data_IF_953184253021
#
_entry.id   IF_953184253021
#
_cell.length_a   1.000
_cell.length_b   1.000
_cell.length_c   1.000
_cell.angle_alpha   90.00
_cell.angle_beta   90.00
_cell.angle_gamma   90.00
#
_symmetry.space_group_name_H-M   'P 1'
#
loop_
_entity.id
_entity.type
_entity.pdbx_description
1 polymer ?
#
# COMPACT_ATOMS: atom_id res chain seq x y z
N UNK A 1 48.95 -11.28 -67.44
CA UNK A 1 48.89 -10.46 -66.89
C UNK A 1 50.03 -9.95 -67.06
N UNK A 2 50.65 -8.47 -67.97
CA UNK A 2 51.78 -7.78 -68.10
C UNK A 2 52.01 -6.60 -67.64
N UNK A 3 52.67 -5.89 -66.85
CA UNK A 3 52.58 -4.20 -66.16
C UNK A 3 54.08 -3.75 -66.91
N UNK A 4 53.82 -2.36 -66.98
CA UNK A 4 54.83 -1.59 -67.29
C UNK A 4 55.51 -0.78 -66.26
N UNK A 5 56.55 -0.79 -65.67
CA UNK A 5 56.56 0.27 -64.09
C UNK A 5 56.55 -1.03 -63.03
N UNK A 6 56.12 -1.69 -63.73
CA UNK A 6 55.39 -2.25 -61.66
C UNK A 6 56.40 -3.15 -60.98
N UNK A 7 56.36 -3.10 -59.87
CA UNK A 7 56.65 -3.96 -58.50
C UNK A 7 56.29 -5.33 -58.50
N UNK A 8 55.57 -6.51 -59.48
CA UNK A 8 54.54 -7.11 -58.66
C UNK A 8 55.47 -8.67 -58.13
N UNK A 9 56.66 -8.25 -57.48
CA UNK A 9 57.19 -9.16 -56.76
C UNK A 9 57.12 -8.84 -55.14
N UNK A 10 57.68 -7.29 -55.10
CA UNK A 10 57.06 -6.84 -54.12
C UNK A 10 55.80 -6.44 -53.52
N UNK A 11 54.73 -6.00 -54.12
CA UNK A 11 53.59 -6.03 -53.96
C UNK A 11 52.44 -7.41 -53.78
N UNK A 12 52.22 -8.48 -54.65
CA UNK A 12 51.37 -9.13 -54.56
C UNK A 12 52.78 -10.39 -54.37
N UNK A 13 51.72 -12.25 -53.82
CA UNK A 13 52.20 -12.96 -53.87
C UNK A 13 51.20 -13.56 -54.57
N UNK A 14 51.61 -14.99 -54.72
CA UNK A 14 50.42 -16.11 -55.32
C UNK A 14 49.43 -16.32 -54.17
N UNK A 15 48.26 -16.57 -54.46
CA UNK A 15 46.58 -16.35 -53.62
C UNK A 15 46.36 -14.85 -53.48
N UNK A 16 47.44 -13.51 -53.67
CA UNK A 16 46.36 -12.51 -53.65
C UNK A 16 45.69 -12.16 -54.67
N UNK A 17 45.11 -11.12 -54.97
CA UNK A 17 44.40 -10.78 -56.02
C UNK A 17 44.64 -9.33 -56.51
N UNK A 18 44.79 -9.25 -57.70
CA UNK A 18 44.94 -7.60 -58.39
C UNK A 18 43.39 -7.58 -58.64
N UNK A 19 43.21 -5.96 -58.25
CA UNK A 19 41.80 -5.60 -58.96
C UNK A 19 42.54 -4.27 -59.54
N UNK A 20 41.57 -4.81 -60.54
CA UNK A 20 42.20 -3.48 -62.14
C UNK A 20 40.07 -3.66 -62.56
N UNK A 21 40.47 -2.21 -63.49
CA UNK A 21 39.07 -1.52 -63.94
C UNK A 21 39.40 -1.58 -65.27
N UNK A 22 38.97 -2.53 -66.28
CA UNK A 22 38.70 -2.70 -67.94
C UNK A 22 37.64 -2.59 -68.58
N UNK A 23 37.84 -1.83 -69.61
CA UNK A 23 36.54 -1.36 -70.27
C UNK A 23 35.23 -0.90 -68.85
N UNK A 24 35.60 -0.02 -68.26
CA UNK A 24 35.02 0.57 -67.46
C UNK A 24 34.68 -0.55 -65.96
N UNK A 25 34.62 -1.63 -66.43
CA UNK A 25 33.98 -3.21 -65.31
C UNK A 25 35.03 -3.29 -64.34
N UNK A 26 34.97 -3.15 -62.98
CA UNK A 26 36.24 -3.81 -62.08
C UNK A 26 36.29 -5.86 -61.96
N UNK A 27 37.33 -5.65 -62.19
CA UNK A 27 37.67 -6.88 -62.30
C UNK A 27 38.74 -7.46 -61.05
N UNK A 28 38.27 -8.30 -60.20
CA UNK A 28 39.03 -8.77 -59.24
C UNK A 28 39.37 -10.35 -59.44
N UNK A 29 40.65 -10.26 -59.85
CA UNK A 29 41.44 -11.44 -60.58
C UNK A 29 42.84 -12.25 -59.46
N UNK A 30 42.25 -13.39 -59.22
CA UNK A 30 43.21 -14.20 -58.38
C UNK A 30 44.85 -14.55 -58.86
N UNK A 31 45.98 -14.23 -58.14
CA UNK A 31 47.29 -14.50 -58.91
C UNK A 31 47.28 -15.69 -58.77
N UNK A 32 47.97 -16.51 -59.64
CA UNK A 32 48.71 -17.76 -59.56
C UNK A 32 49.90 -18.07 -58.69
N UNK A 33 50.49 -17.11 -59.87
CA UNK A 33 52.25 -17.06 -59.11
C UNK A 33 52.54 -15.38 -60.46
N UNK A 34 53.72 -15.25 -59.38
CA UNK A 34 54.24 -14.21 -59.62
C UNK A 34 55.79 -14.20 -60.11
N UNK A 35 55.96 -14.46 -61.82
CA UNK A 35 56.45 -14.79 -62.75
C UNK A 35 57.94 -14.13 -62.60
N UNK A 36 57.66 -12.36 -62.55
CA UNK A 36 58.37 -11.62 -62.08
C UNK A 36 57.91 -10.21 -61.86
N UNK A 37 58.77 -8.73 -62.12
CA UNK A 37 58.22 -7.53 -61.64
C UNK A 37 57.32 -6.99 -62.46
N UNK A 38 57.03 -7.42 -64.10
CA UNK A 38 56.36 -7.33 -65.10
C UNK A 38 55.19 -8.36 -65.52
N UNK A 39 54.95 -9.40 -65.18
CA UNK A 39 54.14 -10.61 -64.99
C UNK A 39 53.93 -11.55 -64.41
N UNK A 40 52.67 -11.79 -64.57
CA UNK A 40 51.94 -12.80 -63.51
C UNK A 40 51.09 -13.37 -64.05
N UNK A 41 51.03 -14.75 -63.32
CA UNK A 41 50.15 -15.67 -64.23
C UNK A 41 48.79 -15.61 -63.15
N UNK A 42 47.62 -15.82 -63.86
CA UNK A 42 46.02 -15.63 -63.11
C UNK A 42 45.33 -17.18 -62.75
N UNK A 43 44.99 -17.11 -61.68
CA UNK A 43 44.11 -18.53 -61.63
C UNK A 43 43.39 -19.17 -62.61
N UNK A 44 42.50 -18.26 -62.66
CA UNK A 44 41.33 -18.22 -63.82
C UNK A 44 41.97 -17.85 -65.23
N UNK A 45 41.57 -18.12 -66.42
CA UNK A 45 41.70 -17.66 -67.58
C UNK A 45 40.62 -16.05 -67.60
N UNK A 46 41.52 -15.17 -67.87
CA UNK A 46 40.79 -14.11 -67.89
C UNK A 46 39.65 -13.66 -69.42
N UNK A 47 39.15 -13.97 -69.32
CA UNK A 47 37.63 -13.87 -70.67
C UNK A 47 37.29 -12.12 -71.10
N UNK A 48 37.68 -10.93 -70.06
CA UNK A 48 37.22 -10.10 -70.66
C UNK A 48 37.80 -9.25 -71.83
N UNK A 49 37.79 -8.06 -72.21
CA UNK A 49 38.79 -7.19 -73.23
C UNK A 49 40.23 -6.82 -72.74
N UNK A 50 40.76 -6.66 -73.27
CA UNK A 50 42.21 -6.44 -73.95
C UNK A 50 42.46 -4.74 -73.05
N UNK A 51 42.65 -3.98 -72.59
CA UNK A 51 43.45 -2.94 -71.82
C UNK A 51 44.67 -2.70 -71.80
N UNK A 52 45.16 -1.92 -72.25
CA UNK A 52 46.77 -1.12 -71.87
C UNK A 52 46.73 -0.06 -71.04
N UNK A 53 47.40 -0.16 -69.92
CA UNK A 53 47.68 1.19 -69.09
C UNK A 53 46.72 1.02 -67.62
N UNK A 54 46.03 0.19 -67.94
CA UNK A 54 45.23 -0.13 -66.28
C UNK A 54 45.46 -0.13 -65.15
N UNK A 55 45.12 0.98 -64.64
CA UNK A 55 45.25 1.34 -62.83
C UNK A 55 45.22 -0.08 -62.29
N UNK A 56 45.79 -0.65 -61.35
CA UNK A 56 45.41 -2.10 -60.32
C UNK A 56 45.83 -1.40 -58.99
N UNK A 57 45.74 -2.36 -58.22
CA UNK A 57 45.82 -2.51 -56.82
C UNK A 57 46.13 -3.82 -56.29
N UNK A 58 46.83 -4.07 -55.34
CA UNK A 58 46.42 -5.42 -55.14
C UNK A 58 45.68 -5.32 -53.55
N UNK A 59 45.31 -6.79 -53.37
CA UNK A 59 44.49 -6.97 -52.42
C UNK A 59 44.86 -8.59 -51.98
N UNK A 60 45.32 -8.19 -50.57
CA UNK A 60 46.25 -9.44 -50.21
C UNK A 60 45.21 -10.34 -50.07
N UNK A 61 45.68 -11.52 -49.99
CA UNK A 61 44.64 -12.90 -49.82
C UNK A 61 43.98 -13.23 -48.44
N UNK A 62 44.99 -12.48 -47.57
CA UNK A 62 44.79 -12.50 -45.81
C UNK A 62 43.27 -11.21 -45.48
N UNK A 63 43.08 -10.39 -46.57
CA UNK A 63 42.55 -9.46 -46.43
C UNK A 63 40.75 -9.83 -46.55
N UNK A 64 40.85 -10.45 -48.31
CA UNK A 64 39.49 -11.01 -48.70
C UNK A 64 38.76 -12.14 -47.56
N UNK A 65 39.84 -12.96 -47.68
CA UNK A 65 39.69 -14.13 -46.68
C UNK A 65 38.87 -13.26 -45.28
N UNK A 66 39.33 -12.38 -44.82
CA UNK A 66 38.86 -11.76 -43.24
C UNK A 66 37.84 -11.12 -43.19
N UNK A 67 37.22 -11.00 -44.54
CA UNK A 67 36.07 -10.10 -44.90
C UNK A 67 34.97 -11.24 -45.10
N UNK A 68 35.36 -12.27 -45.11
CA UNK A 68 34.04 -13.38 -45.55
C UNK A 68 34.32 -13.78 -44.48
N UNK A 69 35.02 -14.11 -43.37
CA UNK A 69 34.91 -14.56 -42.25
C UNK A 69 34.46 -14.05 -41.44
N UNK A 70 34.66 -12.28 -41.60
CA UNK A 70 33.88 -11.30 -40.37
C UNK A 70 32.34 -11.42 -40.93
N UNK A 71 31.87 -11.35 -42.31
CA UNK A 71 30.72 -11.79 -42.97
C UNK A 71 29.68 -12.99 -42.07
N UNK A 72 30.42 -14.38 -41.91
CA UNK A 72 30.11 -15.04 -41.53
C UNK A 72 29.96 -14.82 -39.92
N UNK A 73 30.81 -14.28 -39.13
CA UNK A 73 31.08 -14.52 -37.55
C UNK A 73 29.61 -13.31 -37.57
N UNK A 74 29.43 -11.56 -37.73
CA UNK A 74 28.16 -11.11 -38.43
C UNK A 74 26.94 -12.05 -38.34
N UNK A 75 27.04 -12.63 -39.26
CA UNK A 75 25.79 -13.33 -40.09
C UNK A 75 24.93 -14.49 -38.78
N UNK A 76 26.42 -15.15 -38.00
CA UNK A 76 25.85 -16.31 -37.41
C UNK A 76 25.92 -15.49 -35.84
N UNK A 77 26.22 -14.47 -35.60
CA UNK A 77 25.53 -13.56 -34.20
C UNK A 77 24.52 -13.18 -34.02
N UNK A 78 23.85 -12.86 -35.30
CA UNK A 78 22.83 -12.32 -35.67
C UNK A 78 21.46 -13.49 -35.61
N UNK A 79 21.69 -14.21 -36.25
CA UNK A 79 21.16 -15.84 -36.16
C UNK A 79 21.08 -16.15 -34.51
N UNK A 80 22.10 -15.87 -33.96
CA UNK A 80 21.97 -16.32 -32.55
C UNK A 80 21.30 -15.43 -31.65
N UNK A 81 21.06 -14.37 -32.14
CA UNK A 81 20.24 -13.02 -31.17
C UNK A 81 19.10 -13.14 -31.79
N UNK A 82 18.66 -13.70 -33.03
CA UNK A 82 17.28 -13.98 -33.39
C UNK A 82 16.73 -15.44 -32.94
N UNK A 83 17.62 -16.50 -32.60
CA UNK A 83 17.09 -17.63 -31.52
C UNK A 83 17.11 -17.26 -29.82
N UNK A 84 17.87 -16.62 -29.33
CA UNK A 84 17.49 -15.93 -28.47
C UNK A 84 16.18 -15.31 -28.24
N UNK A 85 15.83 -14.40 -28.83
CA UNK A 85 14.30 -13.63 -28.98
C UNK A 85 13.44 -14.69 -29.25
N UNK A 86 13.29 -15.82 -29.82
CA UNK A 86 12.33 -16.79 -29.79
C UNK A 86 12.32 -17.51 -28.59
N UNK A 87 13.23 -17.64 -28.00
CA UNK A 87 13.35 -18.55 -26.83
C UNK A 87 13.05 -17.83 -25.52
N UNK A 88 13.37 -16.45 -25.73
CA UNK A 88 12.69 -15.45 -24.35
C UNK A 88 11.33 -15.55 -24.60
N UNK A 89 10.61 -14.97 -25.79
CA UNK A 89 9.00 -15.12 -26.79
C UNK A 89 8.23 -16.54 -25.58
N UNK A 90 9.18 -17.33 -25.51
CA UNK A 90 8.66 -18.86 -25.98
C UNK A 90 8.33 -18.54 -23.84
N UNK A 91 9.40 -18.28 -23.47
CA UNK A 91 9.58 -17.59 -21.75
C UNK A 91 8.87 -16.98 -21.69
N UNK A 92 8.34 -15.92 -21.79
CA UNK A 92 7.30 -15.07 -21.54
C UNK A 92 6.12 -14.87 -21.60
N UNK A 93 5.45 -15.72 -22.77
CA UNK A 93 4.35 -16.64 -22.93
C UNK A 93 3.96 -17.42 -21.90
N UNK A 94 4.93 -18.47 -21.33
CA UNK A 94 4.66 -19.86 -20.43
C UNK A 94 4.73 -19.45 -19.50
N UNK A 95 5.97 -18.66 -19.07
CA UNK A 95 6.31 -18.86 -17.67
C UNK A 95 4.95 -18.14 -16.67
N UNK A 96 5.16 -18.75 -15.50
CA UNK A 96 4.49 -18.41 -14.41
C UNK A 96 5.15 -17.12 -12.92
N UNK A 97 6.88 -17.23 -13.08
CA UNK A 97 7.66 -15.91 -12.35
C UNK A 97 8.29 -15.38 -13.13
N UNK A 98 9.72 -14.88 -12.38
CA UNK A 98 10.79 -14.41 -13.17
C UNK A 98 11.38 -15.60 -13.94
N UNK A 99 11.35 -14.75 -15.27
CA UNK A 99 12.34 -15.89 -16.53
C UNK A 99 13.65 -14.70 -16.07
N UNK A 100 14.93 -15.23 -17.13
CA UNK A 100 15.96 -14.76 -17.91
C UNK A 100 15.32 -14.98 -19.46
N UNK A 101 15.87 -13.20 -19.81
CA UNK A 101 16.07 -12.85 -20.71
C UNK A 101 17.08 -12.63 -21.49
N UNK A 102 17.28 -13.22 -22.46
CA UNK A 102 19.10 -13.25 -23.19
C UNK A 102 18.95 -12.30 -23.91
N UNK A 103 19.78 -11.20 -23.95
CA UNK A 103 19.63 -10.30 -25.28
C UNK A 103 21.21 -10.58 -26.23
N UNK A 104 20.96 -10.19 -27.47
CA UNK A 104 22.07 -10.29 -28.55
C UNK A 104 23.09 -9.61 -27.93
N UNK A 105 23.42 -9.03 -27.16
CA UNK A 105 24.98 -8.64 -26.78
C UNK A 105 25.39 -10.09 -25.66
N UNK A 106 24.43 -11.21 -25.66
CA UNK A 106 25.00 -11.71 -24.29
C UNK A 106 24.75 -11.62 -23.02
N UNK A 107 24.32 -10.26 -23.12
CA UNK A 107 23.80 -10.25 -21.16
C UNK A 107 22.46 -11.04 -21.29
N UNK A 108 22.16 -10.34 -19.79
CA UNK A 108 20.61 -11.32 -19.00
C UNK A 108 20.09 -10.31 -18.54
N UNK A 109 18.78 -10.17 -18.52
CA UNK A 109 17.59 -9.32 -17.59
C UNK A 109 16.89 -10.20 -17.31
N UNK A 110 16.56 -10.30 -15.63
CA UNK A 110 15.74 -11.15 -14.99
C UNK A 110 14.23 -10.30 -14.82
N UNK A 111 13.09 -10.78 -15.12
CA UNK A 111 12.01 -10.06 -14.66
C UNK A 111 10.62 -10.87 -15.10
N UNK A 112 9.47 -11.02 -14.88
CA UNK A 112 8.13 -11.49 -14.46
C UNK A 112 7.97 -11.86 -16.31
N UNK A 113 7.71 -12.70 -16.18
CA UNK A 113 6.92 -13.44 -17.11
C UNK A 113 4.67 -12.99 -17.43
N UNK A 114 4.26 -13.19 -18.26
CA UNK A 114 3.08 -12.61 -18.20
C UNK A 114 2.48 -13.27 -17.36
N UNK A 115 2.07 -14.73 -17.10
CA UNK A 115 1.49 -15.16 -16.10
C UNK A 115 1.52 -14.83 -14.95
N UNK A 116 2.91 -14.37 -14.49
CA UNK A 116 3.56 -13.95 -13.40
C UNK A 116 2.62 -13.03 -13.10
N UNK A 117 2.58 -11.69 -13.65
CA UNK A 117 2.05 -10.34 -13.62
C UNK A 117 0.30 -10.97 -13.26
N UNK A 118 -0.07 -11.67 -14.16
CA UNK A 118 -1.87 -12.29 -14.06
C UNK A 118 -1.78 -12.48 -12.71
N UNK A 119 -0.63 -13.38 -12.12
CA UNK A 119 -0.83 -13.97 -10.75
C UNK A 119 -1.24 -12.98 -9.37
N UNK A 120 -0.04 -11.60 -9.32
CA UNK A 120 0.32 -10.83 -8.69
C UNK A 120 -1.02 -9.47 -8.90
N UNK A 121 -1.81 -9.79 -10.29
CA UNK A 121 -2.77 -8.96 -10.36
C UNK A 121 -4.42 -9.09 -9.85
N UNK A 122 -3.95 -10.76 -9.81
CA UNK A 122 -5.63 -11.20 -9.16
C UNK A 122 -5.52 -11.37 -7.45
N UNK A 123 -3.76 -10.82 -6.76
CA UNK A 123 -4.32 -11.10 -5.19
C UNK A 123 -4.52 -9.57 -5.03
N UNK A 124 -4.69 -8.33 -5.99
CA UNK A 124 -4.92 -7.11 -5.70
C UNK A 124 -6.71 -7.06 -5.34
N UNK A 125 -7.54 -6.56 -4.56
CA UNK A 125 -8.72 -6.69 -4.43
C UNK A 125 -9.21 -5.10 -5.56
N UNK A 126 -10.66 -6.07 -5.72
CA UNK A 126 -11.01 -5.47 -6.51
C UNK A 126 -11.81 -3.77 -6.62
N UNK A 127 -11.17 -2.89 -7.25
CA UNK A 127 -11.59 -1.84 -6.80
C UNK A 127 -13.19 -1.42 -6.70
N UNK A 128 -13.92 -2.31 -7.68
CA UNK A 128 -15.43 -2.02 -7.60
C UNK A 128 -15.96 -2.93 -6.43
N UNK A 129 -15.54 -3.87 -5.83
CA UNK A 129 -16.40 -4.40 -4.88
C UNK A 129 -15.68 -4.07 -3.51
N UNK A 130 -14.76 -3.46 -3.01
CA UNK A 130 -14.62 -1.70 -2.01
C UNK A 130 -15.73 -0.55 -2.11
N UNK A 131 -16.43 -0.50 -3.47
CA UNK A 131 -16.67 0.93 -3.57
C UNK A 131 -15.79 2.01 -3.22
N UNK A 132 -16.42 3.24 -2.86
CA UNK A 132 -15.81 4.41 -2.64
C UNK A 132 -15.20 4.85 -1.23
N UNK A 133 -15.57 3.53 -0.16
CA UNK A 133 -14.34 3.24 0.64
C UNK A 133 -12.93 3.46 0.52
N UNK A 134 -12.72 2.56 -0.79
CA UNK A 134 -11.12 2.71 -1.47
C UNK A 134 -10.27 3.30 -1.60
N UNK A 135 -10.83 4.66 -2.09
CA UNK A 135 -10.55 5.80 -2.24
C UNK A 135 -10.20 6.64 -0.76
N UNK A 136 -10.83 6.42 0.03
CA UNK A 136 -10.59 7.29 1.26
C UNK A 136 -9.31 6.56 2.23
N UNK A 137 -8.98 7.34 2.95
CA UNK A 137 -8.21 7.18 3.51
C UNK A 137 -8.46 6.39 5.04
N UNK A 138 -7.77 6.33 5.61
CA UNK A 138 -8.52 5.15 6.98
C UNK A 138 -7.88 6.86 8.10
N UNK A 139 -8.98 7.48 8.89
CA UNK A 139 -8.76 8.36 10.00
C UNK A 139 -9.87 8.71 10.73
N UNK A 140 -9.09 10.04 11.41
CA UNK A 140 -10.36 11.07 11.64
C UNK A 140 -11.04 12.25 11.18
N UNK A 141 -10.21 12.54 9.98
CA UNK A 141 -10.80 13.82 9.32
C UNK A 141 -12.10 13.58 8.55
N UNK A 142 -12.51 14.65 8.26
CA UNK A 142 -13.57 14.46 7.23
C UNK A 142 -13.62 14.18 6.16
N UNK A 143 -14.16 12.94 5.53
CA UNK A 143 -14.09 12.20 4.61
C UNK A 143 -13.57 10.59 4.99
N UNK A 144 -12.65 10.38 5.57
CA UNK A 144 -11.79 9.48 6.34
C UNK A 144 -12.92 8.19 6.39
N UNK A 145 -12.23 7.14 6.25
CA UNK A 145 -13.29 5.76 7.27
C UNK A 145 -12.98 5.97 8.30
N UNK A 146 -13.47 5.19 9.23
CA UNK A 146 -13.44 5.26 10.77
C UNK A 146 -12.71 4.24 10.90
N UNK A 147 -11.48 4.01 11.84
CA UNK A 147 -10.92 2.78 12.51
C UNK A 147 -11.68 2.47 13.66
N UNK A 148 -11.54 1.11 13.81
CA UNK A 148 -12.11 0.33 15.01
C UNK A 148 -11.76 1.13 16.43
N UNK A 149 -12.19 1.68 17.39
CA UNK A 149 -12.56 2.10 18.38
C UNK A 149 -12.00 3.55 18.44
N UNK A 150 -12.18 3.99 17.51
CA UNK A 150 -12.26 5.29 16.92
C UNK A 150 -13.40 6.27 17.68
N UNK A 151 -13.17 7.15 18.80
CA UNK A 151 -14.76 8.15 19.18
C UNK A 151 -14.99 6.95 20.38
N UNK A 152 -14.78 5.89 20.90
CA UNK A 152 -14.73 4.69 22.10
C UNK A 152 -15.90 3.42 21.02
N UNK A 153 -16.15 4.10 19.75
CA UNK A 153 -17.09 3.05 18.91
C UNK A 153 -16.38 1.70 18.90
N UNK A 154 -16.70 0.64 19.40
CA UNK A 154 -15.59 -0.88 18.76
C UNK A 154 -14.76 -1.14 19.62
N UNK A 155 -14.15 -0.38 20.10
CA UNK A 155 -13.22 -0.04 21.48
C UNK A 155 -13.18 0.64 22.48
N UNK A 156 -12.88 0.57 23.87
CA UNK A 156 -13.02 1.89 24.85
C UNK A 156 -11.95 2.47 24.55
N UNK A 157 -10.65 2.18 24.32
CA UNK A 157 -9.76 2.77 24.07
C UNK A 157 -9.14 4.11 23.14
N UNK A 158 -10.16 4.45 22.41
CA UNK A 158 -10.65 5.64 21.72
C UNK A 158 -11.44 6.66 22.53
N UNK A 159 -12.02 6.49 23.65
CA UNK A 159 -12.73 7.15 24.13
C UNK A 159 -11.79 8.41 25.04
N UNK A 160 -12.53 10.01 24.88
CA UNK A 160 -11.62 10.67 25.75
C UNK A 160 -11.45 10.98 27.37
N UNK A 161 -10.66 10.82 27.79
CA UNK A 161 -10.47 10.39 29.03
C UNK A 161 -9.65 12.02 30.17
N UNK A 162 -10.51 12.74 30.94
CA UNK A 162 -10.37 13.70 31.60
C UNK A 162 -10.20 13.32 33.05
N UNK A 163 -9.11 14.56 33.76
CA UNK A 163 -8.84 14.33 35.09
C UNK A 163 -9.82 15.82 35.90
N UNK A 164 -10.60 16.37 35.25
CA UNK A 164 -11.15 17.87 36.14
C UNK A 164 -12.49 17.77 37.00
N UNK A 165 -12.03 18.70 37.42
CA UNK A 165 -13.22 18.89 38.37
C UNK A 165 -14.45 20.15 38.30
N UNK A 166 -14.56 20.05 37.35
CA UNK A 166 -15.27 21.26 36.71
C UNK A 166 -15.75 20.50 35.49
N UNK A 167 -17.35 21.02 35.36
CA UNK A 167 -18.06 20.11 34.09
C UNK A 167 -17.56 20.97 32.68
N UNK A 168 -17.60 22.26 33.40
CA UNK A 168 -17.23 23.56 31.86
C UNK A 168 -16.15 23.07 31.20
N UNK A 169 -15.37 22.62 31.87
CA UNK A 169 -14.12 21.96 31.16
C UNK A 169 -14.66 20.72 30.33
N UNK A 170 -15.33 19.93 30.80
CA UNK A 170 -15.57 18.75 29.86
C UNK A 170 -16.00 18.94 28.79
N UNK A 171 -17.12 20.02 28.66
CA UNK A 171 -17.82 21.00 27.82
C UNK A 171 -16.99 21.82 26.97
N UNK A 172 -16.05 22.29 27.05
CA UNK A 172 -15.02 22.97 26.22
C UNK A 172 -14.36 21.93 25.42
N UNK A 173 -14.37 20.82 25.68
CA UNK A 173 -13.50 19.99 25.06
C UNK A 173 -14.29 19.33 24.64
N UNK A 174 -15.56 19.17 24.78
CA UNK A 174 -16.45 17.98 23.83
C UNK A 174 -17.56 19.12 22.57
N UNK A 175 -16.97 19.98 22.32
CA UNK A 175 -17.39 21.26 21.81
C UNK A 175 -17.00 20.92 20.50
N UNK A 176 -17.78 20.97 19.56
CA UNK A 176 -17.66 20.68 17.76
C UNK A 176 -17.45 19.00 17.79
N UNK A 177 -17.82 18.36 18.85
CA UNK A 177 -18.29 16.90 18.78
C UNK A 177 -19.47 16.38 18.55
N UNK A 178 -19.57 15.85 17.80
CA UNK A 178 -20.67 14.59 17.19
C UNK A 178 -21.00 13.70 18.65
N UNK A 179 -21.15 12.23 18.31
CA UNK A 179 -21.42 11.27 19.14
C UNK A 179 -20.15 10.90 19.20
N UNK A 180 -19.84 11.02 20.63
CA UNK A 180 -18.57 10.21 21.32
C UNK A 180 -18.72 9.63 22.54
N UNK A 181 -17.49 8.38 23.15
CA UNK A 181 -17.96 8.43 24.39
C UNK A 181 -16.19 9.31 25.41
N UNK A 182 -17.36 9.33 26.51
CA UNK A 182 -15.77 10.02 27.13
C UNK A 182 -16.19 9.42 28.66
N UNK A 183 -14.86 9.63 29.01
CA UNK A 183 -15.18 9.53 31.31
C UNK A 183 -13.84 10.41 31.18
N UNK A 184 -14.54 11.17 32.72
CA UNK A 184 -14.01 12.07 33.81
C UNK A 184 -13.61 11.13 34.88
N UNK A 185 -12.11 11.11 34.80
CA UNK A 185 -11.89 10.41 36.35
C UNK A 185 -11.72 11.63 37.67
N UNK A 186 -11.45 12.99 37.25
CA UNK A 186 -11.86 13.71 38.24
C UNK A 186 -12.83 13.65 38.99
N UNK A 187 -13.53 14.43 40.31
CA UNK A 187 -14.45 15.12 41.01
C UNK A 187 -14.51 16.20 40.54
N UNK A 188 -16.08 16.33 40.54
CA UNK A 188 -16.76 17.56 40.41
C UNK A 188 -17.22 18.24 41.19
N UNK A 189 -16.98 17.80 42.17
CA UNK A 189 -17.80 18.07 43.81
C UNK A 189 -18.90 18.09 44.11
N UNK A 190 -19.39 18.10 45.68
CA UNK A 190 -20.68 17.25 46.14
C UNK A 190 -21.76 18.13 45.76
N UNK A 191 -22.04 19.51 44.47
CA UNK A 191 -22.78 20.08 44.28
C UNK A 191 -23.13 19.45 42.53
N UNK A 192 -22.40 18.95 41.83
CA UNK A 192 -22.46 18.68 40.48
C UNK A 192 -22.38 17.39 40.42
N UNK A 193 -23.72 16.89 39.90
CA UNK A 193 -24.35 15.84 39.58
C UNK A 193 -23.83 15.33 38.00
N UNK A 194 -23.62 15.98 36.88
CA UNK A 194 -23.57 16.17 35.58
C UNK A 194 -23.02 15.00 35.54
N UNK A 195 -22.17 14.49 35.73
CA UNK A 195 -21.30 12.83 35.40
C UNK A 195 -20.58 12.68 36.78
N UNK A 196 -21.03 11.19 36.99
CA UNK A 196 -20.38 10.24 38.50
C UNK A 196 -18.93 10.50 38.00
N UNK A 197 -17.88 10.42 39.20
CA UNK A 197 -16.67 10.15 38.65
C UNK A 197 -15.72 8.40 38.38
N UNK A 198 -15.03 8.62 37.28
CA UNK A 198 -15.54 7.45 36.50
C UNK A 198 -16.04 6.86 35.79
N UNK A 199 -17.39 6.94 35.46
CA UNK A 199 -18.57 6.63 34.60
C UNK A 199 -18.10 7.30 33.71
N UNK A 200 -18.24 5.72 32.68
CA UNK A 200 -18.47 5.97 30.91
C UNK A 200 -19.69 7.11 30.72
N UNK A 201 -19.17 7.61 30.04
CA UNK A 201 -20.49 8.64 29.23
C UNK A 201 -20.46 8.59 27.94
N UNK A 202 -21.44 8.69 27.56
CA UNK A 202 -21.83 9.09 26.00
C UNK A 202 -22.25 10.80 26.16
N UNK A 203 -21.51 11.72 24.51
CA UNK A 203 -21.91 12.32 24.51
C UNK A 203 -22.43 12.64 22.94
N UNK A 204 -23.78 13.74 23.27
CA UNK A 204 -24.03 13.86 21.46
C UNK A 204 -24.30 15.74 21.14
N UNK A 205 -23.60 16.37 20.23
CA UNK A 205 -23.53 17.36 19.82
C UNK A 205 -24.42 17.17 18.51
N UNK A 206 -25.16 18.10 18.18
CA UNK A 206 -25.80 18.52 17.12
C UNK A 206 -25.96 20.26 16.69
N UNK A 207 -25.57 20.94 15.90
CA UNK A 207 -25.09 22.03 16.01
C UNK A 207 -24.30 22.43 16.86
N UNK A 208 -25.79 23.33 17.71
CA UNK A 208 -24.82 24.49 18.73
C UNK A 208 -25.39 23.80 20.14
N UNK A 209 -25.92 22.82 20.11
CA UNK A 209 -26.72 22.06 21.40
C UNK A 209 -25.93 20.99 21.36
N UNK A 210 -26.14 19.91 22.77
CA UNK A 210 -25.61 18.48 23.23
C UNK A 210 -26.50 18.36 24.64
N UNK A 211 -26.12 17.07 24.39
CA UNK A 211 -26.35 16.19 25.76
C UNK A 211 -25.98 15.64 26.40
N UNK A 212 -25.56 14.94 27.32
CA UNK A 212 -24.53 13.61 27.94
C UNK A 212 -25.53 13.27 28.86
N UNK A 213 -25.26 11.80 28.88
CA UNK A 213 -26.17 10.70 30.00
C UNK A 213 -24.75 9.39 30.26
N UNK A 214 -24.30 10.33 31.29
CA UNK A 214 -23.53 9.54 32.65
C UNK A 214 -24.13 8.29 33.08
N UNK A 215 -23.37 7.37 33.13
CA UNK A 215 -23.92 5.79 33.46
C UNK A 215 -23.07 5.46 34.47
N UNK A 216 -23.01 5.72 35.79
CA UNK A 216 -21.99 5.29 36.73
C UNK A 216 -21.72 3.59 36.76
N UNK A 217 -20.36 3.42 37.11
CA UNK A 217 -19.79 2.09 38.13
C UNK A 217 -20.57 1.38 38.84
N UNK A 218 -20.55 2.43 40.20
CA UNK A 218 -20.48 2.11 41.49
C UNK A 218 -22.24 3.01 41.65
N UNK A 219 -22.77 1.94 42.39
CA UNK A 219 -24.28 2.12 43.23
C UNK A 219 -24.34 2.90 44.03
N UNK A 220 -23.43 3.92 44.24
CA UNK A 220 -23.70 5.21 44.69
C UNK A 220 -23.57 6.17 44.39
N UNK A 221 -23.12 6.19 42.82
CA UNK A 221 -23.21 6.64 41.46
C UNK A 221 -24.69 7.31 41.07
N UNK A 222 -25.59 8.05 40.67
CA UNK A 222 -26.62 8.83 39.81
C UNK A 222 -26.74 8.64 38.74
N UNK A 223 -27.56 7.94 37.55
CA UNK A 223 -27.34 8.66 36.41
C UNK A 223 -27.97 9.66 36.11
N UNK A 224 -27.17 10.39 35.12
CA UNK A 224 -27.73 11.94 34.91
C UNK A 224 -27.38 11.83 33.61
N UNK A 225 -28.91 12.82 33.04
CA UNK A 225 -28.63 13.29 32.47
C UNK A 225 -28.19 15.49 31.75
N UNK A 226 -27.11 15.15 31.38
CA UNK A 226 -26.94 16.55 31.38
C UNK A 226 -26.89 17.30 30.00
N UNK A 227 -27.70 18.41 29.70
CA UNK A 227 -28.02 19.22 28.18
C UNK A 227 -27.53 20.56 28.45
N UNK A 228 -27.37 21.24 27.26
CA UNK A 228 -26.92 22.62 27.03
C UNK A 228 -26.74 22.91 25.38
N UNK A 229 -25.90 23.87 25.70
CA UNK A 229 -25.76 24.48 24.18
C UNK A 229 -24.22 25.37 24.41
N UNK A 230 -23.56 25.54 23.09
CA UNK A 230 -21.81 25.94 23.10
C UNK A 230 -21.63 27.03 23.82
N UNK A 231 -22.96 27.96 23.76
CA UNK A 231 -23.15 29.70 24.03
C UNK A 231 -23.80 29.44 25.86
N UNK A 232 -24.47 28.83 26.05
CA UNK A 232 -25.14 29.03 27.38
C UNK A 232 -24.69 28.39 28.32
N UNK A 233 -23.32 27.31 28.15
CA UNK A 233 -23.28 26.33 29.00
C UNK A 233 -23.94 24.90 29.09
N UNK A 234 -24.02 24.26 30.51
CA UNK A 234 -25.06 23.32 30.69
C UNK A 234 -26.13 23.82 31.46
N UNK A 235 -26.80 23.66 31.07
CA UNK A 235 -28.60 24.31 30.74
C UNK A 235 -29.40 23.55 32.21
N UNK A 236 -29.45 22.10 32.31
CA UNK A 236 -29.86 21.19 33.27
C UNK A 236 -29.22 20.33 33.07
N UNK A 237 -29.41 19.26 34.69
CA UNK A 237 -29.13 18.16 34.65
C UNK A 237 -30.10 17.56 35.27
N UNK A 238 -30.82 16.22 34.84
CA UNK A 238 -32.05 15.33 35.15
C UNK A 238 -31.14 14.51 35.94
N UNK A 239 -31.03 14.19 36.93
CA UNK A 239 -31.41 12.45 37.69
C UNK A 239 -32.53 11.90 37.24
N UNK A 240 -32.19 10.51 36.67
CA UNK A 240 -32.67 9.14 36.29
C UNK A 240 -33.04 8.60 38.13
N UNK A 241 -34.40 8.53 37.65
CA UNK A 241 -34.80 7.60 38.93
C UNK A 241 -34.31 5.76 38.27
N UNK A 242 -34.35 5.20 39.23
CA UNK A 242 -33.70 3.77 38.63
C UNK A 242 -34.25 3.15 40.53
N UNK A 243 -33.75 1.74 40.31
CA UNK A 243 -34.40 0.21 41.38
C UNK A 243 -33.17 0.69 42.58
N UNK A 244 -32.22 1.13 42.35
CA UNK A 244 -31.24 1.87 43.56
C UNK A 244 -31.96 3.02 43.83
N UNK A 245 -32.21 4.04 43.95
CA UNK A 245 -32.60 5.17 44.36
C UNK A 245 -34.07 5.34 44.49
N UNK A 246 -34.91 4.59 44.24
CA UNK A 246 -36.55 4.35 43.80
C UNK A 246 -36.80 2.91 44.93
N UNK A 247 -37.95 3.09 45.69
CA UNK A 247 -39.12 2.07 46.01
C UNK A 247 -40.28 2.28 45.35
N UNK A 248 -40.90 0.87 45.30
CA UNK A 248 -42.85 0.79 44.93
C UNK A 248 -43.29 0.76 46.75
N UNK A 249 -43.99 1.58 46.62
CA UNK A 249 -44.71 1.25 47.75
C UNK A 249 -45.60 0.32 47.38
N UNK A 250 -46.52 -0.29 49.19
CA UNK A 250 -47.33 -1.33 48.90
C UNK A 250 -49.09 -1.03 47.91
N UNK A 251 -49.12 0.71 47.46
CA UNK A 251 -49.92 0.74 46.73
C UNK A 251 -49.71 1.09 45.59
N UNK A 252 -48.20 0.50 44.80
CA UNK A 252 -47.67 0.65 43.57
C UNK A 252 -47.29 2.27 43.44
N UNK A 253 -46.89 2.76 44.49
CA UNK A 253 -46.23 3.94 43.69
C UNK A 253 -45.03 4.02 44.02
N UNK A 254 -43.99 4.91 43.02
CA UNK A 254 -42.55 5.07 43.14
C UNK A 254 -42.36 6.24 44.26
N UNK A 255 -41.65 5.83 45.28
CA UNK A 255 -41.28 6.98 46.42
C UNK A 255 -39.43 7.05 45.76
N UNK A 256 -38.80 8.41 45.93
CA UNK A 256 -37.03 8.32 46.17
C UNK A 256 -37.06 7.43 47.53
N UNK A 257 -35.88 7.03 47.19
CA UNK A 257 -35.56 6.34 48.48
C UNK A 257 -34.18 5.72 48.57
N UNK A 258 -33.64 6.25 49.22
CA UNK A 258 -31.58 6.22 49.21
C UNK A 258 -31.54 6.81 51.07
N UNK A 259 -31.25 6.26 51.63
CA UNK A 259 -31.10 4.97 51.85
C UNK A 259 -32.46 3.92 52.43
N UNK A 260 -32.30 2.46 52.47
CA UNK A 260 -34.02 1.97 51.89
C UNK A 260 -34.31 0.61 53.27
N UNK A 261 -34.67 1.08 54.15
CA UNK A 261 -35.16 -0.30 55.11
C UNK A 261 -36.31 -0.48 55.08
N UNK A 262 -36.67 -1.70 54.88
CA UNK A 262 -37.87 -2.43 55.04
C UNK A 262 -38.07 -2.91 56.40
N UNK A 263 -39.36 -2.70 57.09
CA UNK A 263 -39.76 -3.69 58.33
C UNK A 263 -40.62 -4.14 58.16
N UNK A 264 -40.79 -5.08 58.23
CA UNK A 264 -42.23 -6.43 58.47
C UNK A 264 -42.52 -6.23 59.83
N UNK A 265 -43.73 -7.04 59.70
CA UNK A 265 -44.88 -7.11 61.24
C UNK A 265 -44.38 -7.69 62.32
N UNK A 266 -43.38 -8.71 62.07
CA UNK A 266 -42.89 -10.01 62.14
C UNK A 266 -41.55 -9.22 63.38
N UNK A 267 -41.01 -7.89 62.71
CA UNK A 267 -39.87 -7.80 63.46
C UNK A 267 -38.51 -8.30 62.48
N UNK A 268 -38.61 -8.69 61.40
CA UNK A 268 -37.97 -8.71 60.23
C UNK A 268 -37.92 -7.75 59.73
N UNK A 269 -36.52 -7.45 58.90
CA UNK A 269 -36.34 -6.12 57.94
C UNK A 269 -35.06 -6.58 57.19
N UNK A 270 -35.55 -6.08 55.86
CA UNK A 270 -34.70 -6.11 54.98
C UNK A 270 -33.72 -5.07 54.38
N UNK A 271 -32.74 -4.37 54.14
CA UNK A 271 -31.57 -3.65 53.74
C UNK A 271 -31.59 -3.89 52.26
N UNK A 272 -30.99 -2.27 51.60
CA UNK A 272 -30.62 -2.36 50.21
C UNK A 272 -29.42 -1.84 50.55
N UNK A 273 -28.14 -2.51 49.44
CA UNK A 273 -27.03 -1.66 49.21
C UNK A 273 -26.46 -0.31 49.79
N UNK A 274 -27.75 0.25 49.47
CA UNK A 274 -27.31 1.76 50.31
C UNK A 274 -27.15 1.81 51.82
N UNK A 275 -28.22 0.98 52.61
CA UNK A 275 -28.19 0.78 53.94
C UNK A 275 -27.90 -0.51 54.29
N UNK A 276 -26.54 -0.96 53.83
CA UNK A 276 -25.85 -1.87 54.62
C UNK A 276 -25.49 -1.43 55.53
N UNK A 277 -25.67 -2.19 56.80
CA UNK A 277 -25.38 -2.09 58.37
C UNK A 277 -26.04 -1.50 58.88
N UNK A 278 -27.16 -0.70 58.24
CA UNK A 278 -28.25 -0.50 58.85
C UNK A 278 -29.11 -1.85 60.43
N UNK A 279 -29.04 -1.80 61.67
CA UNK A 279 -29.32 -2.36 62.25
C UNK A 279 -31.15 -1.71 62.87
N UNK A 280 -32.09 -2.85 62.45
CA UNK A 280 -33.51 -2.53 63.39
C UNK A 280 -33.93 -2.95 64.43
N UNK A 281 -34.30 -2.70 65.37
CA UNK A 281 -34.79 -3.19 66.56
C UNK A 281 -35.87 -3.30 66.90
N UNK A 282 -36.70 -4.25 67.06
CA UNK A 282 -38.36 -3.82 67.92
C UNK A 282 -38.49 -3.44 69.01
N UNK A 283 -38.83 -2.25 69.44
CA UNK A 283 -39.04 -1.67 70.47
C UNK A 283 -40.19 -2.58 71.44
N UNK A 284 -41.41 -1.78 70.40
CA UNK A 284 -42.71 -2.34 71.08
C UNK A 284 -43.47 -2.34 69.40
N UNK A 285 -45.10 -2.81 69.98
CA UNK A 285 -45.95 -2.81 68.80
C UNK A 285 -46.27 -0.96 68.12
N UNK A 286 -45.30 -1.12 66.79
CA UNK A 286 -45.75 0.22 65.66
C UNK A 286 -44.04 0.67 66.14
N UNK A 287 -43.49 0.36 66.99
CA UNK A 287 -41.81 0.87 67.32
C UNK A 287 -41.08 -0.04 66.86
N UNK A 288 -39.60 0.68 66.00
CA UNK A 288 -38.49 -0.49 65.65
C UNK A 288 -37.55 0.30 65.65
#
# INVERSE_FOLDING_TARGET
>A
VTGSGTAFTAELAAGDFIVVTVGGIPYTLPVKAVNNNTSLTLVSVYTGPTQSGAAWSAVPRVALNMVTAALVAQSAEALRGLNYDKQNWQSIFSGTGNITVKLPDGSAWNGPAWNGITTELNKKANASDLGSAASKNTGLNSGDIMTVGSFGIGAKDGAYAFEVNDFGAVQVAMSGSGLRTYRNNGFLGDGDQSIAQYSPTIWVGTGDTWASLSLPYSPAGKIAVASGSESAGRMVVRLLWDNSNTVVDGNGFIKQASPVVRIFSDGGYETNDESEGVVVTRIQTGEY
#
